data_IF_951037398437
#
_entry.id   IF_951037398437
#
_cell.length_a   1.000
_cell.length_b   1.000
_cell.length_c   1.000
_cell.angle_alpha   90.00
_cell.angle_beta   90.00
_cell.angle_gamma   90.00
#
_symmetry.space_group_name_H-M   'P 1'
#
loop_
_entity.id
_entity.type
_entity.pdbx_description
1 polymer ?
#
# COMPACT_ATOMS: atom_id res chain seq x y z
N UNK A 1 -9.40 18.92 16.48
CA UNK A 1 -9.46 17.98 15.42
C UNK A 1 -8.73 17.45 15.04
N UNK A 2 -8.52 15.11 15.35
CA UNK A 2 -7.51 14.68 15.28
C UNK A 2 -8.09 14.03 13.45
N UNK A 3 -6.84 15.03 12.68
CA UNK A 3 -6.80 14.89 11.19
C UNK A 3 -7.19 12.78 11.02
N UNK A 4 -8.26 12.63 10.22
CA UNK A 4 -8.45 11.14 10.19
C UNK A 4 -7.64 10.66 9.10
N UNK A 5 -6.96 9.99 9.19
CA UNK A 5 -5.56 8.99 8.63
C UNK A 5 -6.01 8.40 7.50
N UNK A 6 -5.55 9.18 6.29
CA UNK A 6 -5.86 8.52 4.97
C UNK A 6 -4.81 7.22 4.18
N UNK A 7 -5.54 6.01 4.39
CA UNK A 7 -4.22 4.87 4.00
C UNK A 7 -4.68 4.44 2.43
N UNK A 8 -4.02 4.28 1.52
CA UNK A 8 -4.25 3.86 0.58
C UNK A 8 -3.75 2.16 0.55
N UNK A 9 -4.69 1.70 0.31
CA UNK A 9 -4.28 -0.46 -0.07
C UNK A 9 -4.64 -0.23 -1.74
N UNK A 10 -3.51 -1.07 -1.72
CA UNK A 10 -3.00 -1.11 -3.60
C UNK A 10 -4.08 -2.87 -3.22
N UNK A 11 -5.19 -3.07 -4.19
CA UNK A 11 -6.14 -3.64 -4.29
C UNK A 11 -5.52 -5.12 -4.89
N UNK A 12 -4.66 -4.61 -5.76
CA UNK A 12 -4.52 -5.55 -6.79
C UNK A 12 -2.95 -6.53 -6.71
N UNK A 13 -2.76 -6.26 -5.02
CA UNK A 13 -1.33 -6.32 -5.07
C UNK A 13 -1.18 -7.76 -3.91
N UNK A 14 -0.85 -8.84 -4.75
CA UNK A 14 -0.31 -9.92 -3.18
C UNK A 14 -0.96 -10.95 -4.61
N UNK A 15 -0.87 -12.49 -3.84
CA UNK A 15 -1.29 -13.75 -4.76
C UNK A 15 -2.78 -13.77 -4.92
N UNK A 16 -3.25 -13.58 -3.19
CA UNK A 16 -4.56 -13.63 -3.74
C UNK A 16 -5.69 -12.35 -3.78
N UNK A 17 -4.86 -11.05 -4.22
CA UNK A 17 -5.52 -10.09 -4.63
C UNK A 17 -6.95 -10.45 -5.64
N UNK A 18 -7.80 -9.48 -5.61
CA UNK A 18 -8.08 -8.71 -4.86
C UNK A 18 -9.29 -8.92 -3.38
N UNK A 19 -9.64 -10.11 -4.04
CA UNK A 19 -10.59 -10.81 -2.62
C UNK A 19 -10.18 -10.44 -1.49
N UNK A 20 -8.90 -10.68 -0.83
CA UNK A 20 -8.55 -10.46 0.48
C UNK A 20 -8.25 -9.66 0.70
N UNK A 21 -7.66 -8.84 -0.10
CA UNK A 21 -7.34 -7.38 0.26
C UNK A 21 -8.39 -6.35 0.17
N UNK A 22 -9.16 -6.79 -0.27
CA UNK A 22 -10.26 -6.43 0.05
C UNK A 22 -11.76 -6.46 1.09
N UNK A 23 -11.64 -7.47 1.52
CA UNK A 23 -11.90 -8.10 2.72
C UNK A 23 -11.36 -7.60 3.98
N UNK A 24 -9.65 -7.76 4.31
CA UNK A 24 -9.07 -7.54 5.02
C UNK A 24 -9.32 -5.63 5.06
N UNK A 25 -9.77 -4.90 4.21
CA UNK A 25 -9.65 -3.79 4.65
C UNK A 25 -11.35 -3.08 4.89
N UNK A 26 -12.16 -4.07 4.51
CA UNK A 26 -13.30 -3.86 5.17
C UNK A 26 -13.35 -4.47 6.77
N UNK A 27 -12.91 -5.42 7.06
CA UNK A 27 -12.67 -6.47 8.46
C UNK A 27 -12.55 -5.00 9.44
N UNK A 28 -11.51 -3.64 9.13
CA UNK A 28 -10.47 -3.40 9.58
C UNK A 28 -11.51 -1.76 9.90
N UNK A 29 -12.05 -1.43 8.80
CA UNK A 29 -13.19 -0.49 9.21
C UNK A 29 -14.23 -1.14 10.17
N UNK A 30 -14.73 -2.27 9.91
CA UNK A 30 -15.94 -2.41 10.36
C UNK A 30 -15.51 -2.58 12.43
N UNK A 31 -13.96 -3.30 12.34
CA UNK A 31 -13.60 -3.09 13.97
C UNK A 31 -13.43 -1.91 14.66
N UNK A 32 -13.57 -1.06 13.66
CA UNK A 32 -13.98 0.85 14.46
C UNK A 32 -12.08 1.06 13.78
N UNK A 33 -11.34 0.62 12.84
CA UNK A 33 -10.46 1.84 12.61
C UNK A 33 -10.58 3.35 12.07
N UNK A 34 -9.97 3.97 12.80
CA UNK A 34 -9.91 5.16 12.34
C UNK A 34 -9.55 5.89 11.80
N UNK A 35 -8.99 5.24 10.34
CA UNK A 35 -8.72 5.78 8.81
C UNK A 35 -9.73 6.08 7.53
N UNK A 36 -9.39 6.43 6.65
CA UNK A 36 -9.86 6.59 5.49
C UNK A 36 -9.59 5.45 4.87
N UNK A 37 -9.88 4.89 4.02
CA UNK A 37 -9.16 3.82 3.63
C UNK A 37 -9.15 3.99 1.56
N UNK A 38 -8.64 4.50 1.01
CA UNK A 38 -8.55 4.51 -0.46
C UNK A 38 -7.70 2.76 -1.41
N UNK A 39 -8.98 2.15 -1.65
CA UNK A 39 -8.47 1.25 -2.79
C UNK A 39 -8.22 1.56 -3.88
N UNK A 40 -6.94 1.14 -4.30
CA UNK A 40 -6.11 1.55 -6.00
C UNK A 40 -6.42 0.13 -6.67
N UNK A 41 -7.08 0.44 -7.77
CA UNK A 41 -6.94 -0.86 -8.58
C UNK A 41 -8.52 -1.05 -9.98
N UNK A 42 -8.59 -1.85 -10.61
CA UNK A 42 -9.82 -1.99 -11.41
C UNK A 42 -10.53 -1.84 -10.73
N UNK A 43 -11.24 -0.52 -10.60
CA UNK A 43 -12.33 -0.52 -10.36
C UNK A 43 -13.43 -0.87 -10.02
N UNK A 44 -14.23 -1.27 -11.40
CA UNK A 44 -15.25 -2.58 -11.81
C UNK A 44 -15.05 -3.90 -11.44
N UNK A 45 -13.26 -4.60 -10.96
CA UNK A 45 -13.07 -5.71 -10.09
C UNK A 45 -13.40 -4.90 -8.48
N UNK A 46 -13.14 -3.79 -7.68
CA UNK A 46 -13.09 -3.61 -6.50
C UNK A 46 -14.38 -3.37 -6.06
N UNK A 47 -15.17 -3.06 -7.02
CA UNK A 47 -16.67 -2.61 -6.70
C UNK A 47 -17.28 -3.76 -6.71
N UNK A 48 -17.61 -5.14 -7.54
CA UNK A 48 -17.94 -6.20 -7.48
C UNK A 48 -17.54 -6.88 -6.58
N UNK A 49 -16.23 -6.48 -6.01
CA UNK A 49 -15.95 -7.77 -4.74
C UNK A 49 -16.53 -7.03 -3.23
N UNK A 50 -16.56 -4.99 -3.49
CA UNK A 50 -16.99 -4.15 -1.97
C UNK A 50 -18.61 -4.75 -2.17
N UNK A 51 -19.29 -5.21 -3.03
CA UNK A 51 -20.82 -5.59 -3.16
C UNK A 51 -21.25 -6.50 -2.24
N UNK A 52 -19.95 -7.29 -2.07
CA UNK A 52 -20.32 -8.82 -1.32
C UNK A 52 -20.00 -8.03 0.48
N UNK A 53 -19.99 -7.37 0.71
CA UNK A 53 -19.66 -6.57 2.15
C UNK A 53 -20.93 -5.33 2.27
N UNK A 54 -21.00 -5.88 3.89
CA UNK A 54 -22.01 -4.16 4.71
C UNK A 54 -20.17 -4.14 5.41
N UNK A 55 -20.73 -2.73 5.21
CA UNK A 55 -19.52 -1.39 5.24
C UNK A 55 -19.99 -0.13 5.63
N UNK A 56 -18.66 0.78 6.02
CA UNK A 56 -19.62 2.41 6.31
C UNK A 56 -18.74 2.86 4.86
N UNK A 57 -19.74 3.04 4.28
CA UNK A 57 -19.02 3.56 2.55
C UNK A 57 -18.35 4.82 2.41
N UNK A 58 -18.89 5.97 3.47
CA UNK A 58 -17.69 6.96 3.94
C UNK A 58 -16.31 6.56 4.14
N UNK A 59 -16.24 5.56 4.51
CA UNK A 59 -14.58 5.09 5.09
C UNK A 59 -13.74 4.71 3.60
N UNK A 60 -14.15 3.97 2.67
CA UNK A 60 -13.68 3.31 1.84
C UNK A 60 -14.06 4.20 0.64
N UNK A 61 -12.71 4.70 -0.25
CA UNK A 61 -13.22 5.17 -1.32
C UNK A 61 -12.59 4.88 -2.59
N UNK A 62 -12.39 4.76 -3.85
CA UNK A 62 -12.03 3.62 -4.56
C UNK A 62 -11.23 4.28 -5.78
N UNK A 63 -9.90 4.28 -6.20
CA UNK A 63 -9.62 5.14 -7.07
C UNK A 63 -8.74 3.56 -8.27
N UNK A 64 -9.48 4.06 -10.05
CA UNK A 64 -9.07 3.34 -10.37
C UNK A 64 -7.76 3.45 -11.11
N UNK A 65 -7.23 2.47 -11.33
CA UNK A 65 -5.76 2.01 -12.32
C UNK A 65 -6.32 0.75 -12.81
N UNK A 66 -5.68 0.97 -14.32
CA UNK A 66 -5.84 0.08 -15.44
C UNK A 66 -4.81 -0.99 -15.15
N UNK A 67 -3.38 -0.95 -14.44
CA UNK A 67 -2.69 -1.86 -14.34
C UNK A 67 -2.28 -2.31 -13.41
N UNK A 68 -1.31 -3.82 -13.12
CA UNK A 68 -0.89 -4.51 -11.74
C UNK A 68 0.16 -4.77 -12.38
N UNK A 69 1.32 -4.72 -10.68
CA UNK A 69 2.61 -5.11 -10.81
C UNK A 69 2.51 -6.19 -10.01
N UNK A 70 2.77 -7.38 -11.04
CA UNK A 70 2.91 -8.65 -10.54
C UNK A 70 4.48 -8.75 -9.34
N UNK A 71 4.59 -10.02 -8.67
CA UNK A 71 5.93 -10.20 -7.85
C UNK A 71 7.06 -11.00 -9.00
N UNK A 72 6.50 -11.31 -10.31
CA UNK A 72 7.48 -11.98 -11.23
C UNK A 72 8.09 -11.13 -12.21
N UNK A 73 7.71 -9.72 -12.07
CA UNK A 73 8.33 -8.74 -12.99
C UNK A 73 9.70 -7.98 -11.89
N UNK A 74 10.36 -7.12 -12.58
CA UNK A 74 11.72 -6.71 -12.44
C UNK A 74 11.05 -5.16 -11.98
N UNK A 75 11.49 -5.10 -10.94
CA UNK A 75 10.75 -4.18 -9.63
C UNK A 75 10.73 -3.05 -10.23
N UNK A 76 12.11 -2.66 -10.59
CA UNK A 76 12.91 -1.06 -10.67
C UNK A 76 11.90 -0.81 -12.54
N UNK A 77 11.84 -1.81 -13.11
CA UNK A 77 11.76 -1.51 -15.08
C UNK A 77 9.59 -1.52 -14.60
N UNK A 78 9.20 -1.96 -13.65
CA UNK A 78 7.79 -2.10 -13.47
C UNK A 78 7.43 -0.75 -12.89
N UNK A 79 7.67 -0.69 -12.18
CA UNK A 79 7.38 0.75 -11.24
C UNK A 79 7.53 2.10 -12.38
N UNK A 80 8.73 1.70 -13.57
CA UNK A 80 8.91 2.71 -14.39
C UNK A 80 7.84 3.00 -15.69
N UNK A 81 7.60 1.50 -15.81
CA UNK A 81 6.92 1.82 -17.11
C UNK A 81 5.15 1.65 -16.93
N UNK A 82 4.81 1.17 -15.86
CA UNK A 82 3.64 0.76 -15.49
C UNK A 82 3.02 2.52 -14.23
N UNK A 83 2.57 3.22 -14.94
CA UNK A 83 2.13 4.43 -14.22
C UNK A 83 1.02 4.32 -14.16
N UNK A 84 0.03 3.80 -14.59
CA UNK A 84 -1.26 3.77 -14.17
C UNK A 84 -1.60 2.00 -13.31
N UNK A 85 -0.37 1.90 -12.55
CA UNK A 85 -0.27 0.39 -11.88
C UNK A 85 -1.05 0.67 -10.33
N UNK A 86 -1.92 0.46 -9.84
CA UNK A 86 -2.74 0.13 -8.77
C UNK A 86 -1.24 0.64 -7.78
N UNK A 87 0.01 0.03 -7.60
CA UNK A 87 0.58 0.60 -6.68
C UNK A 87 1.37 2.17 -7.10
N UNK A 88 2.13 1.85 -8.41
CA UNK A 88 2.21 3.37 -8.63
C UNK A 88 0.99 4.35 -8.42
N UNK A 89 0.06 4.51 -8.71
CA UNK A 89 -1.08 5.10 -8.38
C UNK A 89 -1.58 5.83 -7.19
N UNK A 90 -1.20 4.79 -5.79
CA UNK A 90 -0.97 5.14 -4.65
C UNK A 90 0.05 5.77 -4.21
N UNK A 91 1.06 5.06 -4.61
CA UNK A 91 2.33 6.09 -4.41
C UNK A 91 2.44 7.54 -5.09
N UNK A 92 1.68 8.05 -5.45
CA UNK A 92 1.85 9.53 -6.46
C UNK A 92 1.15 10.02 -5.38
N UNK A 93 -0.15 9.27 -4.92
CA UNK A 93 -1.46 9.95 -4.07
C UNK A 93 0.06 10.16 -2.48
N UNK A 94 0.41 9.53 -2.15
CA UNK A 94 1.22 9.49 -0.85
C UNK A 94 1.75 10.65 -0.87
N UNK A 95 2.59 10.89 -2.29
CA UNK A 95 3.83 11.87 -2.81
C UNK A 95 2.84 12.93 -2.81
N UNK A 96 1.74 13.33 -3.16
CA UNK A 96 1.35 14.54 -3.63
C UNK A 96 0.58 15.01 -2.01
N UNK A 97 0.11 14.26 -0.99
CA UNK A 97 0.05 14.97 0.10
C UNK A 97 -1.66 14.19 0.05
N UNK A 98 -2.16 13.96 -0.62
CA UNK A 98 -3.79 13.07 -0.86
C UNK A 98 -3.74 11.62 0.08
N UNK A 99 -2.97 10.97 0.24
CA UNK A 99 -3.13 10.26 1.36
C UNK A 99 -1.82 10.37 2.51
N UNK A 100 -1.69 9.62 3.18
CA UNK A 100 -0.88 9.36 4.86
C UNK A 100 0.29 8.43 4.57
N UNK A 101 -0.16 7.49 3.90
CA UNK A 101 0.56 6.11 3.94
C UNK A 101 -0.09 5.40 2.68
N UNK A 102 0.20 4.02 2.20
CA UNK A 102 0.37 3.23 1.63
C UNK A 102 0.39 2.19 1.85
N UNK A 103 -0.20 0.78 2.17
CA UNK A 103 -0.26 -0.93 2.15
C UNK A 103 -0.16 -1.51 0.98
N UNK A 104 0.34 -2.60 0.62
CA UNK A 104 0.72 -3.43 -0.31
C UNK A 104 0.87 -4.73 -0.18
N UNK A 105 0.22 -5.43 -0.10
CA UNK A 105 0.64 -6.85 0.00
C UNK A 105 0.98 -7.80 -1.10
N UNK A 106 1.36 -7.06 -2.31
CA UNK A 106 2.36 -7.28 -3.69
C UNK A 106 3.86 -7.16 -3.51
N UNK A 107 4.73 -6.87 -4.52
CA UNK A 107 5.97 -7.41 -4.81
C UNK A 107 6.51 -6.67 -3.51
N UNK A 108 7.55 -7.16 -2.75
CA UNK A 108 8.16 -5.85 -2.11
C UNK A 108 9.52 -5.07 -2.50
N UNK A 109 9.92 -5.63 -3.77
CA UNK A 109 10.90 -5.04 -4.29
C UNK A 109 10.46 -4.05 -5.22
N UNK A 110 8.95 -3.77 -5.46
CA UNK A 110 7.91 -3.06 -6.33
C UNK A 110 8.07 -1.88 -5.21
N UNK A 111 7.48 -1.87 -4.36
CA UNK A 111 7.06 -1.57 -2.95
C UNK A 111 8.25 -0.16 -2.87
N UNK A 112 9.46 -1.18 -2.26
CA UNK A 112 10.79 -0.45 -1.65
C UNK A 112 11.56 0.15 -3.47
N UNK A 113 11.13 0.20 -4.45
CA UNK A 113 12.01 1.27 -5.97
C UNK A 113 10.82 2.18 -5.71
N UNK A 114 9.56 1.79 -6.06
CA UNK A 114 8.59 2.44 -5.98
C UNK A 114 8.40 3.99 -5.28
N UNK A 115 8.80 3.29 -3.52
CA UNK A 115 9.20 4.64 -2.29
C UNK A 115 10.17 5.46 -2.78
N UNK A 116 11.44 4.85 -3.46
CA UNK A 116 12.55 5.36 -3.70
C UNK A 116 12.38 6.57 -4.67
N UNK A 117 11.35 5.83 -5.58
CA UNK A 117 11.71 6.65 -7.10
C UNK A 117 10.56 7.62 -7.51
N UNK A 118 9.42 7.28 -6.62
CA UNK A 118 7.86 8.00 -6.90
C UNK A 118 8.00 8.55 -5.50
N UNK A 119 7.97 8.31 -4.34
CA UNK A 119 8.13 9.20 -2.66
C UNK A 119 8.86 10.29 -2.78
N UNK A 120 10.04 9.15 -2.74
CA UNK A 120 11.37 10.11 -2.64
C UNK A 120 11.91 9.56 -1.15
N UNK A 121 13.21 10.02 -0.89
CA UNK A 121 13.96 9.86 0.39
C UNK A 121 14.02 11.03 1.66
N UNK A 122 14.00 10.95 2.15
CA UNK A 122 13.86 11.87 3.68
C UNK A 122 15.49 12.37 3.43
N UNK A 123 15.43 13.49 3.35
CA UNK A 123 16.88 14.37 3.76
C UNK A 123 17.82 14.09 4.28
N UNK A 124 19.09 13.78 3.71
CA UNK A 124 19.99 12.92 4.44
C UNK A 124 19.94 11.41 4.60
N UNK A 125 19.01 10.79 3.84
CA UNK A 125 19.05 9.06 3.93
C UNK A 125 19.74 9.42 2.28
N UNK A 126 20.43 8.18 2.76
CA UNK A 126 21.18 7.15 1.50
C UNK A 126 20.45 6.63 0.51
N UNK A 127 19.81 5.71 1.23
CA UNK A 127 19.15 4.04 0.68
C UNK A 127 18.17 3.83 2.32
N UNK A 128 16.64 3.89 1.38
CA UNK A 128 15.75 3.49 2.25
C UNK A 128 15.78 1.98 2.76
N UNK A 129 15.36 1.47 3.76
CA UNK A 129 15.84 0.48 4.40
C UNK A 129 14.83 -0.38 4.66
N UNK A 130 14.96 -1.86 4.38
CA UNK A 130 13.46 -2.31 4.58
C UNK A 130 13.70 -2.57 6.35
N UNK A 131 12.12 -2.80 6.82
CA UNK A 131 12.53 -2.96 8.33
C UNK A 131 11.62 -3.88 8.62
N UNK A 132 12.15 -4.98 8.52
CA UNK A 132 10.88 -6.11 9.37
C UNK A 132 10.35 -6.20 10.79
N UNK A 133 9.38 -6.39 11.21
CA UNK A 133 8.40 -6.08 12.24
C UNK A 133 8.54 -7.45 12.37
N UNK A 134 9.08 -8.41 13.11
CA UNK A 134 8.10 -9.72 13.80
C UNK A 134 7.14 -9.91 14.60
N UNK A 135 5.77 -10.01 14.24
CA UNK A 135 4.67 -10.16 15.21
C UNK A 135 5.20 -10.14 16.55
N UNK A 136 6.27 -11.33 17.02
CA UNK A 136 6.13 -11.72 18.16
C UNK A 136 7.03 -10.82 18.93
N UNK A 137 7.66 -10.21 18.59
CA UNK A 137 8.59 -9.37 19.77
C UNK A 137 8.22 -8.16 20.06
N UNK A 138 7.90 -7.56 21.20
CA UNK A 138 7.43 -6.67 21.80
C UNK A 138 8.16 -5.54 21.93
N UNK A 139 9.50 -5.78 21.27
CA UNK A 139 10.13 -4.31 20.56
C UNK A 139 11.20 -4.94 19.80
N UNK A 140 11.71 -4.05 18.87
CA UNK A 140 12.42 -3.96 17.67
C UNK A 140 14.21 -3.98 18.10
N UNK A 141 14.92 -5.03 18.45
CA UNK A 141 16.09 -4.14 18.41
C UNK A 141 17.17 -4.50 17.22
N UNK A 142 17.39 -3.73 16.64
CA UNK A 142 18.31 -3.15 15.94
C UNK A 142 19.78 -4.20 16.01
N UNK A 143 19.90 -4.64 15.12
CA UNK A 143 21.24 -5.47 15.23
C UNK A 143 22.33 -4.50 15.16
N UNK A 144 23.48 -4.15 16.60
CA UNK A 144 24.43 -3.52 16.35
C UNK A 144 25.41 -4.38 16.02
N UNK A 145 25.82 -3.87 14.63
CA UNK A 145 26.57 -4.33 13.84
C UNK A 145 27.82 -3.78 13.95
N UNK A 146 28.72 -4.32 15.12
CA UNK A 146 29.96 -4.24 15.27
C UNK A 146 30.77 -5.02 14.33
N UNK A 147 31.00 -4.12 13.40
CA UNK A 147 31.86 -4.46 12.49
C UNK A 147 33.28 -4.25 12.89
N UNK A 148 33.68 -4.62 13.94
CA UNK A 148 35.38 -4.91 13.85
C UNK A 148 35.72 -4.92 12.59
#
# INVERSE_FOLDING_TARGET
MSEVTRVVVDAMGGDYAPEWIIRGAVEAINEGAKAQVILTGKEDVIKKELAKYTYDQSKIEVVNATEEITCHEAPVQAVRSKKDSSLVVGLNMVKNGEADAIISAGSSGAILAGGQLVVGRSKGVKRSPLAPLPVSYTHLTLPTNSLV
#
